data_IF_810718375328
#
_entry.id   IF_810718375328
#
_cell.length_a   1.000
_cell.length_b   1.000
_cell.length_c   1.000
_cell.angle_alpha   90.00
_cell.angle_beta   90.00
_cell.angle_gamma   90.00
#
_symmetry.space_group_name_H-M   'P 1'
#
loop_
_entity.id
_entity.type
_entity.pdbx_description
1 polymer ?
#
# COMPACT_ATOMS: atom_id res chain seq x y z
N UNK A 1 -42.43 2.98 -25.32
CA UNK A 1 -42.84 1.97 -25.58
C UNK A 1 -43.44 0.52 -26.49
N UNK A 2 -44.78 1.40 -26.84
CA UNK A 2 -45.95 0.71 -27.61
C UNK A 2 -45.63 -0.10 -29.00
N UNK A 3 -44.74 0.68 -29.29
CA UNK A 3 -43.85 0.63 -30.77
C UNK A 3 -42.78 -0.65 -30.27
N UNK A 4 -42.23 -0.51 -29.82
CA UNK A 4 -41.00 -1.80 -29.37
C UNK A 4 -41.66 -2.96 -29.47
N UNK A 5 -43.08 -3.20 -28.49
CA UNK A 5 -43.85 -4.33 -27.86
C UNK A 5 -44.75 -4.50 -29.05
N UNK A 6 -45.07 -3.86 -29.78
CA UNK A 6 -45.50 -4.43 -31.24
C UNK A 6 -44.29 -5.16 -32.62
N UNK A 7 -43.18 -4.62 -32.81
CA UNK A 7 -41.93 -5.34 -33.41
C UNK A 7 -41.89 -6.52 -31.76
N UNK A 8 -42.03 -6.56 -31.19
CA UNK A 8 -41.22 -7.44 -30.66
C UNK A 8 -42.15 -9.09 -30.54
N UNK A 9 -43.70 -8.69 -30.74
CA UNK A 9 -44.83 -9.62 -30.89
C UNK A 9 -45.17 -10.23 -32.52
N UNK A 10 -44.07 -9.67 -33.34
CA UNK A 10 -44.28 -10.19 -34.83
C UNK A 10 -42.93 -11.02 -35.16
N UNK A 11 -42.18 -11.33 -33.95
CA UNK A 11 -40.62 -12.17 -34.45
C UNK A 11 -41.45 -13.69 -33.78
N UNK A 12 -40.57 -14.14 -34.12
CA UNK A 12 -40.48 -15.84 -33.98
C UNK A 12 -40.36 -15.94 -32.55
N UNK A 13 -41.18 -17.39 -32.08
CA UNK A 13 -40.49 -17.74 -30.63
C UNK A 13 -38.85 -17.99 -30.46
N UNK A 14 -38.07 -18.21 -31.75
CA UNK A 14 -36.54 -18.16 -31.49
C UNK A 14 -35.68 -17.02 -31.09
N UNK A 15 -36.60 -15.93 -32.38
CA UNK A 15 -35.67 -14.46 -32.11
C UNK A 15 -36.56 -14.14 -30.73
N UNK A 16 -37.42 -14.28 -30.42
CA UNK A 16 -37.55 -13.69 -29.15
C UNK A 16 -37.18 -14.11 -28.05
N UNK A 17 -37.01 -15.62 -28.08
CA UNK A 17 -35.94 -15.98 -26.48
C UNK A 17 -34.66 -15.58 -26.81
N UNK A 18 -33.88 -15.39 -28.28
CA UNK A 18 -32.67 -14.79 -28.15
C UNK A 18 -32.29 -13.13 -28.25
N UNK A 19 -33.44 -12.40 -28.14
CA UNK A 19 -33.48 -11.78 -27.75
C UNK A 19 -33.63 -11.09 -25.98
N UNK A 20 -34.51 -11.85 -25.51
CA UNK A 20 -34.38 -11.84 -24.05
C UNK A 20 -33.24 -12.70 -23.69
N UNK A 21 -32.53 -13.34 -24.01
CA UNK A 21 -31.20 -13.78 -23.74
C UNK A 21 -30.44 -12.80 -24.02
N UNK A 22 -30.53 -12.40 -25.27
CA UNK A 22 -28.72 -11.09 -25.25
C UNK A 22 -29.31 -9.64 -24.22
N UNK A 23 -30.77 -9.72 -23.87
CA UNK A 23 -30.84 -8.44 -22.86
C UNK A 23 -30.12 -8.75 -21.28
N UNK A 24 -30.18 -10.43 -21.35
CA UNK A 24 -30.49 -10.79 -19.71
C UNK A 24 -28.30 -10.89 -19.76
N UNK A 25 -27.59 -10.99 -20.80
CA UNK A 25 -26.16 -11.27 -21.35
C UNK A 25 -25.69 -10.13 -20.99
N UNK A 26 -26.46 -8.66 -21.56
CA UNK A 26 -26.04 -7.50 -21.29
C UNK A 26 -26.41 -6.47 -20.23
N UNK A 27 -27.44 -6.78 -19.62
CA UNK A 27 -27.71 -6.30 -18.30
C UNK A 27 -27.59 -6.52 -17.19
N UNK A 28 -26.99 -8.27 -16.76
CA UNK A 28 -26.31 -8.78 -15.83
C UNK A 28 -24.66 -8.04 -15.70
N UNK A 29 -23.90 -8.24 -16.28
CA UNK A 29 -22.45 -7.82 -16.23
C UNK A 29 -22.41 -6.21 -16.12
N UNK A 30 -23.47 -5.31 -16.97
CA UNK A 30 -23.22 -3.89 -16.84
C UNK A 30 -24.32 -3.54 -14.98
N UNK A 31 -25.10 -4.21 -14.99
CA UNK A 31 -25.24 -4.49 -13.18
C UNK A 31 -24.13 -4.24 -12.72
N UNK A 32 -23.40 -5.75 -12.80
CA UNK A 32 -22.39 -5.82 -11.84
C UNK A 32 -21.25 -4.53 -11.94
N UNK A 33 -21.23 -4.01 -12.87
CA UNK A 33 -19.88 -2.90 -12.97
C UNK A 33 -20.34 -1.59 -12.41
N UNK A 34 -21.70 -1.46 -12.42
CA UNK A 34 -22.52 -0.57 -12.18
C UNK A 34 -22.43 -0.36 -10.45
N UNK A 35 -22.67 -1.71 -9.96
CA UNK A 35 -22.29 -2.04 -8.78
C UNK A 35 -21.18 -2.23 -8.10
N UNK A 36 -19.94 -2.30 -8.68
CA UNK A 36 -18.85 -2.21 -8.45
C UNK A 36 -18.05 -0.88 -8.58
N UNK A 37 -18.91 -0.45 -9.09
CA UNK A 37 -18.19 1.17 -9.29
C UNK A 37 -19.24 1.73 -8.25
N UNK A 38 -20.19 1.76 -7.87
CA UNK A 38 -20.79 1.98 -6.34
C UNK A 38 -20.10 1.90 -5.08
N UNK A 39 -19.69 0.30 -5.44
CA UNK A 39 -19.45 0.11 -4.23
C UNK A 39 -17.73 1.11 -3.85
N UNK A 40 -17.58 0.66 -5.22
CA UNK A 40 -15.86 1.51 -5.05
C UNK A 40 -15.98 3.23 -4.89
N UNK A 41 -17.16 3.99 -5.54
CA UNK A 41 -17.27 5.49 -4.58
C UNK A 41 -17.63 5.58 -3.58
N UNK A 42 -18.68 4.72 -3.34
CA UNK A 42 -19.13 4.36 -1.61
C UNK A 42 -17.83 4.45 -0.58
N UNK A 43 -16.89 3.12 -1.10
CA UNK A 43 -15.82 3.14 -0.57
C UNK A 43 -14.99 4.82 -0.34
N UNK A 44 -14.66 5.27 -1.27
CA UNK A 44 -14.04 6.72 -1.41
C UNK A 44 -15.14 7.68 -1.10
N UNK A 45 -16.23 7.76 -0.91
CA UNK A 45 -17.09 8.24 0.20
C UNK A 45 -16.71 8.03 1.48
N UNK A 46 -17.17 7.41 2.05
CA UNK A 46 -17.04 6.77 3.53
C UNK A 46 -15.65 7.43 3.93
N UNK A 47 -14.60 7.19 2.76
CA UNK A 47 -12.99 7.48 3.31
C UNK A 47 -12.76 9.10 3.46
N UNK A 48 -13.94 9.98 2.09
CA UNK A 48 -13.87 11.02 2.43
C UNK A 48 -14.76 11.79 3.94
N UNK A 49 -16.03 11.11 4.09
CA UNK A 49 -16.68 11.74 4.87
C UNK A 49 -15.82 11.80 6.24
N UNK A 50 -15.43 10.58 6.61
CA UNK A 50 -14.35 10.30 8.18
C UNK A 50 -13.22 11.24 7.81
N UNK A 51 -12.58 11.59 7.07
CA UNK A 51 -11.68 12.52 6.90
C UNK A 51 -11.92 13.39 7.25
N UNK A 52 -13.16 14.14 6.76
CA UNK A 52 -14.00 15.63 6.51
C UNK A 52 -13.95 15.60 8.23
N UNK A 53 -14.72 15.08 8.74
CA UNK A 53 -15.57 14.92 10.08
C UNK A 53 -13.47 15.22 10.93
N UNK A 54 -12.65 14.86 10.60
CA UNK A 54 -11.36 15.32 11.61
C UNK A 54 -10.68 16.30 11.11
N UNK A 55 -10.54 16.23 9.35
CA UNK A 55 -10.28 17.26 9.28
C UNK A 55 -9.77 18.75 9.61
N UNK A 56 -10.84 19.55 10.11
CA UNK A 56 -10.77 20.73 10.72
C UNK A 56 -9.95 20.84 11.98
N UNK A 57 -10.39 19.62 13.13
CA UNK A 57 -9.42 19.71 14.08
C UNK A 57 -7.74 19.59 14.07
N UNK A 58 -7.53 18.68 12.90
CA UNK A 58 -6.01 18.08 12.61
C UNK A 58 -5.78 19.22 12.30
N UNK A 59 -6.38 19.88 11.45
CA UNK A 59 -5.81 21.44 10.84
C UNK A 59 -5.03 22.51 12.03
N UNK A 60 -6.23 23.02 12.85
CA UNK A 60 -5.90 23.13 13.65
C UNK A 60 -4.87 22.97 14.77
N UNK A 61 -4.81 21.46 15.21
CA UNK A 61 -3.70 20.66 15.79
C UNK A 61 -2.37 21.04 15.07
N UNK A 62 -2.61 20.80 13.83
CA UNK A 62 -0.97 20.62 12.73
C UNK A 62 -0.31 22.47 13.18
N UNK A 63 -1.59 23.42 12.60
CA UNK A 63 -1.04 24.57 12.66
C UNK A 63 -0.66 25.43 14.25
N UNK A 64 -0.93 24.58 15.06
CA UNK A 64 -0.58 24.95 16.59
C UNK A 64 1.06 24.23 16.89
N UNK A 65 1.02 22.97 16.28
CA UNK A 65 2.36 22.11 16.06
C UNK A 65 3.62 22.98 15.42
N UNK A 66 3.26 23.81 14.47
CA UNK A 66 4.28 24.38 13.01
C UNK A 66 4.81 25.64 14.38
N UNK A 67 4.18 26.05 14.93
CA UNK A 67 5.09 26.80 16.15
C UNK A 67 5.73 26.47 17.02
N UNK A 68 5.51 25.21 16.77
CA UNK A 68 6.48 24.71 18.69
C UNK A 68 7.25 23.59 17.69
N UNK A 69 7.95 23.72 17.09
CA UNK A 69 8.92 22.78 16.19
C UNK A 69 9.84 23.62 15.96
N UNK A 70 11.06 23.07 16.41
CA UNK A 70 12.37 23.33 16.40
C UNK A 70 12.89 23.43 14.96
N UNK A 71 12.45 24.66 13.91
CA UNK A 71 13.03 24.71 12.74
C UNK A 71 14.89 24.44 12.18
N UNK A 72 15.37 24.20 13.17
CA UNK A 72 16.61 23.65 12.40
C UNK A 72 16.62 21.90 12.10
N UNK A 73 15.24 21.53 13.28
CA UNK A 73 15.06 20.08 13.01
C UNK A 73 14.37 19.86 11.57
N UNK A 74 14.14 21.19 10.85
CA UNK A 74 13.09 21.07 9.39
C UNK A 74 14.22 21.69 8.33
N UNK A 75 15.72 21.86 8.64
CA UNK A 75 16.08 22.40 7.68
C UNK A 75 16.19 21.56 6.23
N UNK A 76 16.48 20.44 6.27
CA UNK A 76 16.08 19.11 5.33
C UNK A 76 15.15 18.98 4.58
N UNK A 77 15.41 18.95 2.85
CA UNK A 77 13.87 18.95 2.41
C UNK A 77 13.78 17.31 3.01
N UNK A 78 13.63 16.54 2.70
CA UNK A 78 13.14 15.02 3.83
C UNK A 78 12.68 15.73 4.79
N UNK A 79 13.20 16.63 6.00
CA UNK A 79 12.72 16.45 6.79
C UNK A 79 11.30 17.15 6.99
N UNK A 80 11.19 18.34 5.98
CA UNK A 80 10.05 18.76 5.89
C UNK A 80 8.90 18.19 5.44
N UNK A 81 9.26 17.13 4.02
CA UNK A 81 8.52 16.28 3.64
C UNK A 81 7.56 15.19 4.65
N UNK A 82 8.74 14.74 5.68
CA UNK A 82 8.53 13.16 6.67
C UNK A 82 7.54 14.37 7.48
N UNK A 83 8.03 15.44 8.05
CA UNK A 83 7.34 16.63 9.23
C UNK A 83 5.52 16.79 8.58
N UNK A 84 5.68 16.99 7.48
CA UNK A 84 3.85 17.33 6.53
C UNK A 84 3.19 15.80 6.88
N UNK A 85 3.95 15.22 6.54
CA UNK A 85 3.38 13.34 6.42
C UNK A 85 3.32 13.23 8.14
N UNK A 86 3.77 13.89 9.08
CA UNK A 86 3.47 13.98 10.49
C UNK A 86 2.08 14.86 11.07
N UNK A 87 2.08 15.80 10.34
CA UNK A 87 1.45 17.27 10.48
C UNK A 87 0.16 17.01 9.61
N UNK A 88 -0.07 17.04 8.61
CA UNK A 88 -1.03 17.03 7.94
C UNK A 88 -1.87 15.76 7.65
N UNK A 89 -1.65 14.37 8.59
CA UNK A 89 -2.59 13.30 8.74
C UNK A 89 -3.75 13.04 7.86
N UNK A 90 -4.44 13.58 7.23
CA UNK A 90 -6.10 13.59 6.31
C UNK A 90 -5.21 13.50 4.99
N UNK A 91 -4.93 14.66 5.10
CA UNK A 91 -4.36 15.18 3.79
C UNK A 91 -3.03 14.58 2.76
N UNK A 92 -2.27 14.07 3.42
CA UNK A 92 -1.13 13.39 2.90
C UNK A 92 -1.11 11.77 2.81
N UNK A 93 -2.47 11.37 3.46
CA UNK A 93 -2.37 9.78 3.66
C UNK A 93 -1.68 9.09 2.13
N UNK A 94 -1.92 9.64 1.28
CA UNK A 94 -1.93 8.70 0.18
C UNK A 94 -0.51 9.04 -0.59
N UNK A 95 0.46 10.05 0.58
CA UNK A 95 1.63 10.13 0.01
C UNK A 95 2.68 9.47 1.15
N UNK A 96 1.93 8.68 2.00
CA UNK A 96 2.77 7.40 2.52
C UNK A 96 3.10 5.89 2.02
N UNK A 97 4.81 5.82 1.52
CA UNK A 97 4.64 5.11 0.43
C UNK A 97 5.41 3.79 0.98
N UNK A 98 4.66 2.32 0.66
CA UNK A 98 5.56 1.03 0.75
C UNK A 98 6.11 0.74 -0.87
N UNK A 99 7.32 0.60 -0.53
CA UNK A 99 7.60 -0.06 -2.09
C UNK A 99 7.95 -1.67 -1.68
N UNK A 100 7.45 -2.24 -2.43
CA UNK A 100 7.94 -3.89 -2.22
C UNK A 100 8.29 -4.59 -3.34
N UNK A 101 9.30 -4.90 -3.64
CA UNK A 101 10.34 -5.50 -4.57
C UNK A 101 10.20 -6.50 -4.49
N UNK A 102 9.27 -7.77 -5.48
CA UNK A 102 9.39 -8.99 -5.64
C UNK A 102 9.74 -9.26 -6.83
N UNK A 103 10.93 -10.76 -6.63
CA UNK A 103 11.59 -11.02 -8.01
C UNK A 103 11.11 -12.67 -7.54
N UNK A 104 10.28 -12.67 -9.11
CA UNK A 104 9.99 -14.36 -9.08
C UNK A 104 10.28 -15.07 -10.17
N UNK A 105 10.90 -16.10 -9.33
CA UNK A 105 11.36 -17.34 -10.70
C UNK A 105 10.02 -17.72 -11.30
N UNK A 106 10.53 -17.84 -13.05
CA UNK A 106 9.77 -18.13 -13.84
C UNK A 106 9.36 -19.51 -14.21
N UNK A 107 9.96 -20.06 -12.97
CA UNK A 107 10.17 -21.82 -13.50
C UNK A 107 9.07 -22.58 -13.39
N UNK A 108 7.79 -22.03 -13.15
CA UNK A 108 6.35 -22.97 -13.50
C UNK A 108 5.68 -22.19 -14.71
N UNK A 109 6.10 -21.46 -15.15
CA UNK A 109 5.41 -20.80 -17.03
C UNK A 109 6.14 -22.66 -17.89
N UNK A 110 4.98 -23.42 -18.13
CA UNK A 110 5.29 -24.71 -18.79
C UNK A 110 4.66 -23.91 -20.16
N UNK A 111 5.54 -24.39 -21.22
CA UNK A 111 5.28 -23.56 -22.21
C UNK A 111 4.50 -24.47 -22.88
N UNK A 112 3.18 -23.77 -23.55
CA UNK A 112 2.45 -24.55 -24.61
C UNK A 112 3.54 -25.45 -25.21
N UNK A 113 3.55 -26.44 -25.30
CA UNK A 113 4.47 -27.52 -26.10
C UNK A 113 5.51 -26.87 -27.27
N UNK A 114 6.38 -26.79 -27.39
CA UNK A 114 7.41 -26.53 -28.59
C UNK A 114 8.04 -25.01 -28.30
N UNK A 115 6.53 -24.23 -27.68
CA UNK A 115 7.61 -22.94 -27.59
C UNK A 115 8.50 -22.07 -26.54
N UNK A 116 9.32 -21.41 -27.38
CA UNK A 116 10.03 -20.56 -26.27
C UNK A 116 9.40 -19.52 -25.12
N UNK A 117 9.58 -19.67 -23.93
CA UNK A 117 8.62 -18.15 -23.56
C UNK A 117 9.15 -16.45 -24.29
N UNK A 118 8.36 -16.40 -24.80
CA UNK A 118 9.09 -14.90 -24.91
C UNK A 118 8.98 -13.69 -24.21
N UNK A 119 9.71 -12.77 -24.45
CA UNK A 119 9.63 -11.20 -23.63
C UNK A 119 7.75 -10.45 -23.47
N UNK A 120 7.61 -10.31 -24.61
CA UNK A 120 6.02 -10.40 -24.35
C UNK A 120 5.16 -11.31 -23.41
N UNK A 121 5.46 -12.56 -23.73
CA UNK A 121 5.07 -13.46 -22.54
C UNK A 121 4.65 -12.71 -21.45
N UNK A 122 6.13 -12.82 -21.37
CA UNK A 122 6.49 -12.21 -19.44
C UNK A 122 5.74 -10.92 -18.96
N UNK A 123 5.78 -10.45 -19.78
CA UNK A 123 5.60 -8.67 -19.80
C UNK A 123 3.75 -9.40 -19.33
N UNK A 124 2.89 -9.43 -20.56
CA UNK A 124 1.32 -9.84 -20.55
C UNK A 124 1.05 -10.40 -19.36
N UNK A 125 1.81 -11.56 -18.90
CA UNK A 125 1.40 -12.58 -17.82
C UNK A 125 2.27 -11.30 -16.57
N UNK A 126 2.84 -10.62 -16.48
CA UNK A 126 3.49 -9.68 -15.34
C UNK A 126 2.03 -8.53 -15.85
N UNK A 127 1.80 -7.86 -16.33
CA UNK A 127 0.79 -6.95 -16.64
C UNK A 127 -0.96 -8.16 -16.20
N UNK A 128 -1.35 -8.58 -16.34
CA UNK A 128 -1.96 -9.41 -15.98
C UNK A 128 -2.40 -9.83 -14.30
N UNK A 129 -1.13 -10.41 -13.90
CA UNK A 129 -1.55 -10.39 -12.43
C UNK A 129 -0.62 -9.20 -11.47
N UNK A 130 -0.04 -8.10 -11.89
CA UNK A 130 0.64 -6.72 -11.17
C UNK A 130 -0.54 -6.54 -10.05
N UNK A 131 -1.33 -6.22 -10.51
CA UNK A 131 -2.73 -5.75 -9.81
C UNK A 131 -3.43 -6.71 -8.75
N UNK A 132 -3.05 -7.94 -8.85
CA UNK A 132 -3.51 -9.03 -7.88
C UNK A 132 -2.59 -8.88 -6.91
N UNK A 133 -0.95 -9.07 -6.83
CA UNK A 133 -0.33 -9.16 -6.43
C UNK A 133 -0.43 -7.61 -5.61
N UNK A 134 -0.51 -6.75 -5.82
CA UNK A 134 -0.56 -5.08 -5.11
C UNK A 134 -1.68 -5.22 -3.79
N UNK A 135 -2.95 -5.70 -4.42
CA UNK A 135 -3.73 -6.38 -3.67
C UNK A 135 -3.61 -7.22 -2.63
N UNK A 136 -2.92 -8.44 -2.70
CA UNK A 136 -2.84 -9.11 -2.12
C UNK A 136 -1.55 -8.62 -0.90
N UNK A 137 -0.54 -7.80 -1.41
CA UNK A 137 0.14 -7.10 -0.71
C UNK A 137 -0.44 -6.26 0.47
N UNK A 138 -1.32 -5.62 -0.25
CA UNK A 138 -2.53 -4.50 0.64
C UNK A 138 -3.35 -4.97 1.99
N UNK A 139 -3.57 -6.30 1.31
CA UNK A 139 -4.25 -7.54 2.36
C UNK A 139 -3.14 -7.31 3.35
N UNK A 140 -2.26 -7.80 3.68
CA UNK A 140 -0.95 -8.13 4.30
C UNK A 140 -0.80 -7.04 5.30
N UNK A 141 -0.52 -5.69 4.63
CA UNK A 141 -0.45 -4.72 5.35
C UNK A 141 -1.76 -4.07 6.37
N UNK A 142 -3.47 -4.66 5.66
CA UNK A 142 -4.55 -4.43 6.58
C UNK A 142 -4.11 -4.73 7.89
N UNK A 143 -4.90 -4.61 8.79
CA UNK A 143 -5.16 -4.47 10.64
C UNK A 143 -3.44 -4.52 11.05
N UNK A 144 -2.63 -4.65 10.35
CA UNK A 144 -1.27 -4.63 11.20
C UNK A 144 -0.70 -3.45 11.19
N UNK A 145 -0.59 -2.54 9.67
CA UNK A 145 0.06 -0.99 10.01
C UNK A 145 -0.87 -0.28 9.36
N UNK A 146 -1.89 -0.88 8.83
CA UNK A 146 -2.80 0.25 8.09
C UNK A 146 -4.15 -0.16 8.16
N UNK A 147 -5.17 0.88 7.97
CA UNK A 147 -6.58 0.63 8.34
C UNK A 147 -6.85 0.62 6.65
N UNK A 148 -6.33 1.18 5.83
CA UNK A 148 -6.68 1.11 4.31
C UNK A 148 -4.90 0.74 3.90
N UNK A 149 -5.43 0.69 2.02
CA UNK A 149 -4.03 0.45 1.77
C UNK A 149 -4.46 0.51 -0.27
N UNK A 150 -4.18 1.14 -0.67
CA UNK A 150 -4.37 1.44 -1.78
C UNK A 150 -3.12 1.13 -2.72
N UNK A 151 -3.10 0.39 -3.94
CA UNK A 151 -1.81 0.07 -4.63
C UNK A 151 -1.95 1.79 -5.76
N UNK A 152 -0.57 2.21 -5.80
CA UNK A 152 -0.32 3.28 -6.07
C UNK A 152 0.57 3.55 -8.01
N UNK A 153 1.48 2.45 -8.00
CA UNK A 153 1.68 1.78 -9.08
C UNK A 153 1.85 0.55 -8.77
N UNK A 154 2.08 -0.01 -10.18
CA UNK A 154 3.00 -1.30 -10.14
C UNK A 154 3.41 -1.42 -11.50
N UNK A 155 4.68 -1.63 -11.28
CA UNK A 155 5.93 -2.41 -12.70
C UNK A 155 6.15 -3.41 -12.38
N UNK A 156 6.65 -3.91 -13.89
CA UNK A 156 7.71 -5.34 -13.40
C UNK A 156 8.63 -4.85 -14.58
N UNK A 157 9.78 -5.33 -14.39
CA UNK A 157 11.13 -5.35 -15.77
C UNK A 157 10.99 -7.07 -15.76
N UNK A 158 12.37 -7.45 -16.56
CA UNK A 158 12.91 -8.83 -16.84
C UNK A 158 14.14 -8.39 -15.60
N UNK A 159 14.61 -9.37 -15.06
CA UNK A 159 15.41 -9.42 -14.27
C UNK A 159 17.32 -10.54 -14.36
N UNK A 160 17.20 -10.56 -15.88
CA UNK A 160 18.00 -11.89 -15.87
C UNK A 160 16.97 -12.44 -17.00
N UNK A 161 17.67 -13.59 -17.01
CA UNK A 161 17.10 -14.75 -18.10
C UNK A 161 16.42 -15.60 -17.54
N UNK A 162 15.73 -15.11 -16.50
CA UNK A 162 14.76 -16.63 -15.62
C UNK A 162 14.09 -15.87 -14.27
N UNK A 163 14.22 -14.47 -14.47
CA UNK A 163 13.48 -13.97 -13.27
C UNK A 163 13.12 -12.74 -13.71
N UNK A 164 11.98 -12.25 -13.10
CA UNK A 164 11.32 -10.98 -13.25
C UNK A 164 10.69 -10.45 -12.00
N UNK A 165 10.93 -9.10 -12.12
CA UNK A 165 11.40 -8.50 -11.20
C UNK A 165 9.46 -7.39 -11.12
N UNK A 166 8.87 -7.56 -10.12
CA UNK A 166 7.57 -6.51 -9.43
C UNK A 166 8.13 -5.60 -8.72
N UNK A 167 8.04 -4.17 -8.99
CA UNK A 167 7.71 -3.10 -7.89
C UNK A 167 6.50 -2.39 -7.88
N UNK A 168 5.74 -2.41 -6.42
CA UNK A 168 4.98 -2.07 -6.07
C UNK A 168 4.78 -0.88 -5.42
N UNK A 169 4.49 0.21 -5.42
CA UNK A 169 4.19 1.41 -4.89
C UNK A 169 2.89 1.30 -4.05
N UNK A 170 2.80 1.55 -2.89
CA UNK A 170 1.21 1.30 -2.51
C UNK A 170 1.62 2.30 -1.48
N UNK A 171 -0.02 2.99 -1.58
CA UNK A 171 -0.35 3.83 -0.23
C UNK A 171 -0.88 3.31 1.05
N UNK A 172 -1.00 4.11 1.87
CA UNK A 172 -1.84 3.56 3.17
C UNK A 172 -2.33 4.54 3.80
N UNK A 173 -3.19 4.26 4.86
CA UNK A 173 -3.51 5.02 5.96
C UNK A 173 -3.15 4.43 7.59
N UNK A 174 -1.91 4.80 8.30
CA UNK A 174 -1.76 4.41 9.59
C UNK A 174 -3.13 4.13 10.58
N UNK A 175 -2.92 2.61 11.25
CA UNK A 175 -4.24 2.30 11.84
C UNK A 175 -4.08 3.10 12.99
N UNK A 176 -2.42 3.94 13.66
CA UNK A 176 -2.70 4.92 14.50
C UNK A 176 -1.62 5.88 13.98
N UNK A 177 -2.47 6.70 13.71
CA UNK A 177 -2.36 7.90 13.27
C UNK A 177 -1.43 8.74 14.91
N UNK A 178 -0.61 9.84 14.14
CA UNK A 178 -0.19 10.86 15.84
C UNK A 178 -1.10 10.62 16.40
N UNK A 179 -0.01 10.88 17.34
CA UNK A 179 -1.11 10.97 18.84
C UNK A 179 -1.31 12.54 19.39
N UNK A 180 -2.16 13.21 20.24
CA UNK A 180 -2.15 14.74 21.00
C UNK A 180 -0.50 15.08 20.92
N UNK A 181 -0.26 16.23 20.50
CA UNK A 181 0.73 16.75 21.31
C UNK A 181 0.39 17.85 22.18
N UNK A 182 0.87 17.81 23.36
CA UNK A 182 1.12 18.88 24.28
C UNK A 182 1.42 20.42 23.58
N UNK A 183 0.49 21.03 24.06
CA UNK A 183 0.46 22.33 23.66
C UNK A 183 0.93 23.54 24.35
N UNK A 184 1.49 22.73 25.50
CA UNK A 184 2.65 23.83 26.34
C UNK A 184 4.42 23.35 25.93
N UNK A 185 4.61 22.10 25.08
CA UNK A 185 5.82 21.44 25.30
C UNK A 185 6.31 22.19 23.85
N UNK A 186 7.48 22.22 23.83
CA UNK A 186 8.61 22.53 22.15
C UNK A 186 9.14 20.90 21.75
N UNK A 187 9.33 21.20 20.82
CA UNK A 187 9.55 19.75 19.93
C UNK A 187 10.68 19.72 18.79
N UNK A 188 11.27 18.68 19.03
CA UNK A 188 12.38 18.18 18.15
C UNK A 188 11.73 17.36 16.98
N UNK A 189 11.79 17.81 15.80
CA UNK A 189 11.54 16.43 14.33
C UNK A 189 12.86 15.67 14.26
N UNK A 190 12.47 14.31 14.89
CA UNK A 190 13.56 13.13 14.70
C UNK A 190 12.60 12.25 13.55
N UNK A 191 13.83 11.93 12.74
CA UNK A 191 13.69 10.93 11.45
C UNK A 191 14.74 9.60 12.27
N UNK A 192 13.77 8.64 12.49
CA UNK A 192 14.69 7.08 12.90
C UNK A 192 14.95 6.06 11.83
N UNK A 193 15.59 5.42 11.55
CA UNK A 193 16.03 3.83 10.81
C UNK A 193 16.07 3.19 11.32
N UNK A 194 15.24 2.20 10.52
CA UNK A 194 15.55 0.54 11.14
C UNK A 194 15.73 -0.45 10.11
N UNK A 195 16.37 -1.51 10.25
CA UNK A 195 15.79 -3.06 9.73
C UNK A 195 15.26 -3.95 10.29
N UNK A 196 13.78 -3.26 9.95
CA UNK A 196 12.39 -4.38 10.24
C UNK A 196 13.22 -6.09 10.22
N UNK A 197 12.80 -6.72 10.66
CA UNK A 197 12.87 -8.42 10.15
C UNK A 197 14.12 -8.67 9.88
N UNK A 198 15.21 -8.28 11.06
CA UNK A 198 16.85 -8.47 10.77
C UNK A 198 17.11 -9.49 10.98
N UNK A 199 16.44 -10.38 11.48
CA UNK A 199 16.44 -12.14 12.04
C UNK A 199 16.26 -12.85 10.41
N UNK A 200 14.76 -12.63 10.19
CA UNK A 200 13.98 -12.62 9.25
C UNK A 200 14.47 -12.34 7.62
N UNK A 201 15.52 -11.16 7.46
CA UNK A 201 16.28 -10.64 6.57
C UNK A 201 17.25 -11.80 5.98
N UNK A 202 18.27 -12.26 7.07
CA UNK A 202 18.92 -13.28 6.98
C UNK A 202 19.11 -14.55 6.95
N UNK A 203 17.55 -14.97 6.38
CA UNK A 203 17.30 -16.45 6.37
C UNK A 203 17.13 -16.45 4.91
N UNK A 204 17.67 -17.39 4.01
CA UNK A 204 17.31 -18.38 2.96
C UNK A 204 16.43 -19.14 2.83
N UNK A 205 15.05 -18.34 2.69
CA UNK A 205 13.29 -19.14 2.54
C UNK A 205 13.32 -19.74 0.70
N UNK A 206 12.25 -20.33 0.95
CA UNK A 206 11.42 -20.72 0.27
C UNK A 206 10.34 -19.26 -0.67
N UNK A 207 10.53 -19.37 -1.87
CA UNK A 207 9.83 -18.27 -2.51
C UNK A 207 8.02 -18.55 -2.09
N UNK A 208 7.61 -19.41 -1.78
CA UNK A 208 6.36 -19.35 -1.42
C UNK A 208 6.32 -18.65 0.15
N UNK A 209 7.22 -18.71 1.13
CA UNK A 209 7.14 -18.47 1.80
C UNK A 209 7.54 -16.85 2.28
N UNK A 210 8.04 -16.38 0.96
CA UNK A 210 7.79 -15.11 1.17
C UNK A 210 6.99 -14.02 1.70
N UNK A 211 5.26 -13.99 1.13
CA UNK A 211 4.34 -13.24 1.60
C UNK A 211 4.19 -13.38 3.57
N UNK A 212 4.69 -14.80 3.80
CA UNK A 212 4.91 -14.70 5.49
C UNK A 212 5.18 -14.44 6.09
N UNK A 213 7.13 -13.68 5.59
CA UNK A 213 8.01 -13.07 6.10
C UNK A 213 7.68 -11.97 5.81
N UNK A 214 7.35 -11.33 5.06
CA UNK A 214 6.61 -9.85 4.39
C UNK A 214 5.84 -9.40 6.02
N UNK A 215 4.74 -10.44 6.22
CA UNK A 215 3.96 -9.79 7.08
C UNK A 215 4.59 -9.49 7.98
N UNK A 216 6.04 -10.72 8.68
CA UNK A 216 6.25 -10.39 9.91
C UNK A 216 7.25 -9.20 9.79
N UNK A 217 7.74 -9.04 8.66
CA UNK A 217 8.51 -7.34 8.67
C UNK A 217 7.33 -6.32 9.07
N UNK A 218 6.41 -6.59 8.35
CA UNK A 218 5.17 -5.25 8.63
C UNK A 218 4.65 -5.43 10.04
N UNK A 219 4.87 -6.33 11.06
CA UNK A 219 4.88 -6.83 12.56
C UNK A 219 5.78 -5.92 13.20
N UNK A 220 6.94 -6.33 13.03
CA UNK A 220 8.08 -6.02 13.30
C UNK A 220 8.44 -4.22 13.10
N UNK A 221 7.91 -3.63 11.96
CA UNK A 221 7.61 -2.15 11.63
C UNK A 221 6.74 -1.52 12.75
N UNK A 222 5.73 -2.50 13.38
CA UNK A 222 4.13 -1.49 13.86
C UNK A 222 4.71 -1.77 15.15
N UNK A 223 5.41 -2.71 15.85
CA UNK A 223 6.20 -2.98 17.07
C UNK A 223 6.97 -2.07 17.40
N UNK A 224 7.84 -1.29 16.41
CA UNK A 224 9.41 -0.51 16.62
C UNK A 224 8.55 1.04 16.78
N UNK A 225 7.20 1.07 15.93
CA UNK A 225 6.85 2.49 15.98
C UNK A 225 5.87 2.33 17.24
N UNK A 226 5.19 1.28 17.58
CA UNK A 226 4.56 1.19 19.31
C UNK A 226 5.68 1.42 20.01
N UNK A 227 7.11 1.04 19.85
CA UNK A 227 7.52 1.35 20.82
C UNK A 227 8.31 2.72 21.17
N UNK A 228 8.61 3.19 19.82
CA UNK A 228 8.83 4.91 19.51
C UNK A 228 7.67 5.41 20.64
N UNK A 229 6.61 4.66 19.92
CA UNK A 229 5.29 5.83 20.63
C UNK A 229 5.31 5.93 22.34
N UNK A 230 5.55 4.66 22.96
CA UNK A 230 5.92 4.66 23.92
C UNK A 230 7.06 5.53 24.73
N UNK A 231 7.79 6.45 24.18
CA UNK A 231 8.79 7.26 24.40
C UNK A 231 8.76 8.54 24.34
N UNK A 232 8.03 8.51 23.13
CA UNK A 232 8.29 9.93 22.67
C UNK A 232 6.36 10.61 22.42
N UNK A 233 5.47 9.53 22.98
CA UNK A 233 4.00 10.03 22.95
C UNK A 233 3.53 9.91 21.41
N UNK A 234 4.56 9.82 20.38
CA UNK A 234 3.90 9.99 18.95
C UNK A 234 5.33 9.01 17.84
N UNK A 235 4.58 8.46 17.20
CA UNK A 235 5.42 7.56 15.81
C UNK A 235 4.66 7.38 14.40
N UNK A 236 4.90 7.91 13.23
CA UNK A 236 4.61 7.97 12.13
C UNK A 236 5.91 6.68 11.54
N UNK A 237 5.46 5.96 10.27
CA UNK A 237 5.88 5.42 9.83
C UNK A 237 5.87 5.89 8.32
N UNK A 238 7.26 7.09 7.84
CA UNK A 238 6.89 7.48 6.59
C UNK A 238 7.67 7.15 5.21
N UNK A 239 8.44 5.87 5.70
CA UNK A 239 8.57 5.05 4.19
C UNK A 239 9.10 3.77 4.48
N UNK A 240 8.60 2.72 4.16
CA UNK A 240 8.85 1.61 4.12
C UNK A 240 9.52 0.67 2.77
N UNK A 241 10.61 0.29 2.66
CA UNK A 241 10.88 -1.01 1.60
C UNK A 241 11.18 -2.36 2.00
N UNK A 242 10.73 -2.73 1.02
CA UNK A 242 11.02 -4.25 0.87
C UNK A 242 11.48 -5.11 0.08
N UNK A 243 12.56 -5.40 -0.26
CA UNK A 243 13.34 -6.21 -1.25
C UNK A 243 13.25 -7.80 -1.19
N UNK A 244 12.82 -8.53 -1.93
CA UNK A 244 12.74 -9.61 -2.61
C UNK A 244 14.05 -10.41 -3.70
N UNK A 245 15.21 -10.78 -2.81
CA UNK A 245 16.12 -11.30 -4.14
C UNK A 245 15.95 -12.92 -4.61
N UNK A 246 15.79 -13.41 -5.47
CA UNK A 246 16.02 -14.54 -5.89
C UNK A 246 17.41 -15.24 -5.65
N UNK A 247 17.58 -16.18 -5.40
CA UNK A 247 18.91 -16.87 -4.70
C UNK A 247 19.06 -17.55 -6.38
N UNK A 248 20.56 -17.23 -7.13
CA UNK A 248 20.55 -17.51 -8.87
C UNK A 248 20.34 -19.08 -8.58
N UNK A 249 19.61 -20.03 -9.60
CA UNK A 249 19.73 -21.44 -9.62
C UNK A 249 18.97 -22.00 -8.51
N UNK A 250 18.34 -21.77 -7.33
CA UNK A 250 17.54 -21.95 -6.71
C UNK A 250 15.80 -21.54 -6.19
N UNK A 251 15.04 -22.20 -5.92
CA UNK A 251 13.74 -21.41 -5.72
C UNK A 251 13.66 -20.93 -4.25
N UNK A 252 14.54 -20.23 -3.59
CA UNK A 252 14.95 -19.64 -2.13
C UNK A 252 15.09 -18.06 -2.91
N UNK A 253 14.62 -17.47 -1.87
CA UNK A 253 14.65 -16.47 -2.18
C UNK A 253 15.85 -15.35 -0.63
N UNK A 254 15.54 -14.20 -0.50
CA UNK A 254 16.23 -13.57 0.48
C UNK A 254 15.60 -11.95 0.42
N UNK A 255 15.03 -12.02 1.61
CA UNK A 255 14.41 -10.50 2.09
C UNK A 255 15.41 -9.08 2.83
N UNK A 256 14.90 -8.33 2.23
CA UNK A 256 15.76 -6.50 2.60
C UNK A 256 14.49 -6.07 2.96
N UNK A 257 15.20 -5.34 4.39
CA UNK A 257 13.84 -4.22 4.51
C UNK A 257 14.42 -2.99 5.25
N UNK A 258 14.32 -2.20 5.08
CA UNK A 258 14.35 -1.02 5.26
C UNK A 258 12.69 -0.19 6.01
N UNK A 259 12.83 0.67 7.13
CA UNK A 259 11.86 1.30 7.66
C UNK A 259 12.50 2.82 8.20
N UNK A 260 11.56 3.81 7.98
CA UNK A 260 11.87 5.08 8.31
C UNK A 260 10.64 5.72 9.43
N UNK A 261 11.08 6.10 10.35
CA UNK A 261 9.90 6.73 11.36
C UNK A 261 10.33 7.76 12.16
N UNK A 262 9.00 8.78 11.98
CA UNK A 262 8.82 10.17 12.44
C UNK A 262 8.44 10.45 13.91
N UNK A 263 8.49 10.98 14.48
CA UNK A 263 8.94 11.09 15.81
C UNK A 263 9.14 12.84 16.63
N UNK A 264 8.16 13.60 17.11
CA UNK A 264 8.21 14.75 17.97
C UNK A 264 8.80 14.30 19.13
N UNK A 265 10.01 14.81 19.62
CA UNK A 265 10.37 14.24 20.84
C UNK A 265 10.44 15.83 22.01
N UNK A 266 10.19 16.18 22.96
CA UNK A 266 10.53 16.82 23.63
C UNK A 266 11.96 17.41 23.87
N UNK A 267 11.98 18.61 23.95
CA UNK A 267 13.92 19.03 24.46
C UNK A 267 13.85 18.22 25.71
N UNK A 268 13.44 18.17 26.81
CA UNK A 268 13.72 17.09 28.00
C UNK A 268 14.45 16.06 28.09
N UNK A 269 13.46 14.95 26.78
CA UNK A 269 13.58 13.84 27.07
C UNK A 269 14.33 13.42 25.58
N UNK A 270 15.04 14.58 24.61
CA UNK A 270 16.36 14.78 23.87
C UNK A 270 17.49 14.41 24.76
N UNK A 271 17.60 15.23 26.20
CA UNK A 271 18.25 15.41 27.22
C UNK A 271 18.79 14.30 27.84
N UNK A 272 17.31 13.94 28.45
CA UNK A 272 17.39 12.06 28.88
C UNK A 272 18.37 11.20 27.75
N UNK A 273 17.91 11.29 26.84
CA UNK A 273 19.45 9.85 25.67
C UNK A 273 20.69 10.49 25.33
N UNK A 274 20.93 11.31 25.75
CA UNK A 274 22.37 11.74 25.48
C UNK A 274 22.98 12.00 26.44
N UNK A 275 22.52 11.08 27.92
CA UNK A 275 23.15 10.90 29.00
C UNK A 275 23.19 9.28 29.55
#
# INVERSE_FOLDING_TARGET
MKQLFAYFSSLTKGQQRFLLALLVMVLIPFSLLVGLQIYNAVNLAMLGNDLAVKERVWKAQASALDDRVDPESLKSPSNQFAYRLLAKHAELVPERRVVVTVQMPLGDLKPKKGNKITEDDLLNRAAENIQAMGESECALLIGTLATQCTVMSATGKPAGKQVYEYQLQLAFAEINPFGKSDPAARYEFIISKSSPGKAATRQRIYFENAARQRQRIYQDVADTCAAIRKKSGNCSVTGLSIGTRLDRGTPMVRLSASAAYASLVTAAELAASTH
#
